data_IF_168754161720
#
_entry.id   IF_168754161720
#
_cell.length_a   1.000
_cell.length_b   1.000
_cell.length_c   1.000
_cell.angle_alpha   90.00
_cell.angle_beta   90.00
_cell.angle_gamma   90.00
#
_symmetry.space_group_name_H-M   'P 1'
#
loop_
_entity.id
_entity.type
_entity.pdbx_description
1 polymer ?
#
# COMPACT_ATOMS: atom_id res chain seq x y z
N UNK A 1 -21.41 -10.41 -6.39
CA UNK A 1 -20.98 -10.71 -5.16
C UNK A 1 -18.77 -10.51 -5.55
N UNK A 2 -18.54 -11.10 -6.93
CA UNK A 2 -16.93 -10.85 -6.99
C UNK A 2 -16.86 -9.01 -7.20
N UNK A 3 -17.44 -8.37 -7.61
CA UNK A 3 -17.17 -6.84 -8.03
C UNK A 3 -16.90 -6.34 -6.59
N UNK A 4 -17.44 -6.97 -5.63
CA UNK A 4 -16.96 -5.66 -4.46
C UNK A 4 -15.97 -6.13 -3.45
N UNK A 5 -15.65 -7.55 -3.79
CA UNK A 5 -14.42 -8.00 -3.63
C UNK A 5 -12.55 -7.34 -4.08
N UNK A 6 -13.21 -7.00 -5.59
CA UNK A 6 -12.02 -6.42 -6.28
C UNK A 6 -11.86 -4.92 -5.53
N UNK A 7 -13.28 -4.11 -5.36
CA UNK A 7 -13.39 -2.75 -5.33
C UNK A 7 -12.91 -2.56 -3.68
N UNK A 8 -12.95 -3.45 -2.90
CA UNK A 8 -12.53 -3.54 -1.64
C UNK A 8 -10.93 -3.50 -1.42
N UNK A 9 -10.09 -4.65 -2.33
CA UNK A 9 -9.15 -4.88 -2.67
C UNK A 9 -8.35 -3.61 -2.90
N UNK A 10 -8.90 -3.00 -3.97
CA UNK A 10 -8.40 -1.63 -4.80
C UNK A 10 -8.43 -0.85 -3.57
N UNK A 11 -9.58 -0.48 -2.67
CA UNK A 11 -9.76 0.91 -1.99
C UNK A 11 -8.51 0.85 -0.41
N UNK A 12 -8.59 -0.76 -0.29
CA UNK A 12 -7.06 -0.71 0.61
C UNK A 12 -5.65 -0.88 0.41
N UNK A 13 -5.86 -0.88 -1.31
CA UNK A 13 -4.11 -0.89 -1.51
C UNK A 13 -4.32 1.01 -1.65
N UNK A 14 -5.09 1.66 -2.10
CA UNK A 14 -4.81 3.08 -2.59
C UNK A 14 -4.63 3.70 -1.05
N UNK A 15 -5.40 3.22 0.26
CA UNK A 15 -5.47 3.38 1.51
C UNK A 15 -4.17 3.74 1.87
N UNK A 16 -3.32 2.25 2.08
CA UNK A 16 -1.77 1.98 2.26
C UNK A 16 -0.85 3.07 1.06
N UNK A 17 -1.59 3.30 0.39
CA UNK A 17 -0.24 3.86 -0.54
C UNK A 17 -0.87 5.55 -0.03
N UNK A 18 -1.62 6.21 -0.21
CA UNK A 18 -2.11 7.03 0.57
C UNK A 18 -1.17 7.47 1.93
N UNK A 19 -1.52 6.57 2.95
CA UNK A 19 -0.78 6.22 4.34
C UNK A 19 0.89 6.91 4.29
N UNK A 20 1.48 5.89 2.90
CA UNK A 20 2.88 5.94 2.89
C UNK A 20 3.56 6.90 2.44
N UNK A 21 2.38 7.60 1.27
CA UNK A 21 2.95 8.93 0.71
C UNK A 21 2.81 9.95 1.25
N UNK A 22 2.01 10.14 2.65
CA UNK A 22 1.57 11.23 3.41
C UNK A 22 3.02 11.38 4.39
N UNK A 23 2.93 9.93 4.97
CA UNK A 23 4.53 9.94 5.81
C UNK A 23 5.81 10.14 5.33
N UNK A 24 5.85 10.03 3.92
CA UNK A 24 6.79 10.84 3.29
C UNK A 24 7.45 11.78 2.91
N UNK A 25 5.53 12.30 2.76
CA UNK A 25 5.30 14.12 2.71
C UNK A 25 6.43 14.86 3.88
N UNK A 26 5.89 14.19 5.04
CA UNK A 26 6.25 14.60 6.66
C UNK A 26 7.10 14.31 6.97
N UNK A 27 7.69 13.93 6.08
CA UNK A 27 9.37 13.29 6.62
C UNK A 27 10.10 14.48 5.85
N UNK A 28 9.83 14.73 4.44
CA UNK A 28 10.71 15.54 3.22
C UNK A 28 10.08 16.56 3.93
N UNK A 29 8.59 17.22 4.42
CA UNK A 29 8.63 18.33 4.95
C UNK A 29 9.36 19.16 6.83
N UNK A 30 10.64 18.13 6.85
CA UNK A 30 10.71 17.76 8.55
C UNK A 30 9.65 18.04 9.73
N UNK A 31 8.75 17.41 9.67
CA UNK A 31 7.67 17.89 10.37
C UNK A 31 7.96 16.81 11.58
N UNK A 32 8.64 16.99 12.23
CA UNK A 32 9.16 16.58 14.08
C UNK A 32 8.04 16.91 14.74
N UNK A 33 6.79 15.63 14.90
CA UNK A 33 6.12 15.89 16.03
C UNK A 33 6.55 14.00 16.48
N UNK A 34 6.19 14.20 17.45
CA UNK A 34 6.69 12.88 18.03
C UNK A 34 5.41 11.80 18.37
N UNK A 35 4.82 12.00 17.59
CA UNK A 35 3.30 11.63 17.99
C UNK A 35 3.36 10.60 16.42
N UNK A 36 3.89 11.47 15.30
CA UNK A 36 4.10 10.71 13.89
C UNK A 36 5.45 9.92 14.17
N UNK A 37 6.09 10.22 15.13
CA UNK A 37 7.59 9.64 14.85
C UNK A 37 7.08 7.81 15.12
N UNK A 38 6.22 8.17 16.40
CA UNK A 38 5.50 6.56 17.05
C UNK A 38 4.58 6.34 15.86
N UNK A 39 3.98 6.91 15.63
CA UNK A 39 2.80 6.29 14.44
C UNK A 39 3.43 5.57 13.33
N UNK A 40 4.23 5.79 12.49
CA UNK A 40 5.47 5.75 11.70
C UNK A 40 5.89 4.61 12.11
N UNK A 41 6.19 4.35 13.59
CA UNK A 41 7.29 3.29 13.57
C UNK A 41 6.45 2.10 14.10
N UNK A 42 5.42 1.80 14.60
CA UNK A 42 4.10 1.76 15.34
C UNK A 42 3.33 0.63 14.09
N UNK A 43 3.31 1.54 12.42
CA UNK A 43 2.24 1.29 11.59
C UNK A 43 2.94 0.27 10.68
N UNK A 44 4.28 1.01 10.55
CA UNK A 44 5.26 1.02 9.11
C UNK A 44 5.12 -0.55 9.06
N UNK A 45 5.69 -1.45 10.12
CA UNK A 45 5.80 -2.75 10.33
C UNK A 45 4.33 -3.21 9.44
N UNK A 46 3.12 -3.36 10.57
CA UNK A 46 2.42 -3.93 9.97
C UNK A 46 1.73 -3.84 8.54
N UNK A 47 1.85 -2.32 8.14
CA UNK A 47 1.42 -1.60 7.12
C UNK A 47 2.70 -2.41 5.74
N UNK A 48 3.91 -2.41 6.10
CA UNK A 48 5.20 -3.40 5.46
C UNK A 48 4.62 -4.92 4.81
N UNK A 49 4.20 -5.64 6.11
CA UNK A 49 3.69 -6.84 5.92
C UNK A 49 2.14 -6.87 5.05
N UNK A 50 1.23 -6.37 4.98
CA UNK A 50 0.02 -5.85 4.62
C UNK A 50 0.28 -5.54 2.87
N UNK A 51 1.09 -4.54 2.78
CA UNK A 51 1.80 -4.52 1.13
C UNK A 51 2.43 -5.76 0.69
N UNK A 52 2.90 -6.38 1.14
CA UNK A 52 3.64 -7.75 0.91
C UNK A 52 2.86 -8.81 0.32
N UNK A 53 1.44 -9.00 1.70
CA UNK A 53 0.27 -10.17 1.23
C UNK A 53 -0.63 -9.64 0.28
N UNK A 54 -0.53 -8.62 0.59
CA UNK A 54 -1.62 -7.67 -0.51
C UNK A 54 -0.85 -7.81 -2.34
N UNK A 55 0.07 -7.67 -2.09
CA UNK A 55 1.11 -7.87 -3.69
C UNK A 55 0.83 -9.47 -4.29
N UNK A 56 1.19 -10.69 -3.34
CA UNK A 56 0.98 -11.99 -3.37
C UNK A 56 -0.61 -12.57 -3.79
N UNK A 57 -1.27 -11.64 -3.01
CA UNK A 57 -2.60 -11.89 -3.05
C UNK A 57 -3.11 -11.30 -4.88
N UNK A 58 -2.93 -10.04 -4.76
CA UNK A 58 -2.81 -9.67 -6.40
C UNK A 58 -2.36 -10.37 -7.37
N UNK A 59 -1.22 -10.96 -7.52
CA UNK A 59 -0.80 -11.68 -8.47
C UNK A 59 -1.69 -12.97 -8.13
N UNK A 60 -1.91 -13.63 -7.53
CA UNK A 60 -2.84 -14.88 -7.53
C UNK A 60 -4.20 -14.68 -8.15
N UNK A 61 -4.92 -13.29 -7.91
CA UNK A 61 -5.70 -12.70 -8.24
C UNK A 61 -5.72 -12.09 -10.10
N UNK A 62 -4.88 -12.05 -10.56
CA UNK A 62 -4.69 -11.70 -11.67
C UNK A 62 -4.42 -12.78 -12.55
N UNK A 63 -3.95 -14.03 -12.33
CA UNK A 63 -3.86 -15.27 -13.11
C UNK A 63 -5.52 -15.61 -12.89
N UNK A 64 -6.13 -15.71 -12.28
CA UNK A 64 -7.20 -16.36 -11.73
C UNK A 64 -8.77 -15.58 -12.62
N UNK A 65 -8.45 -14.53 -12.85
CA UNK A 65 -9.64 -13.65 -13.51
C UNK A 65 -9.00 -12.59 -14.59
N UNK A 66 -10.09 -12.48 -15.57
CA UNK A 66 -9.75 -11.24 -16.27
C UNK A 66 -9.97 -10.10 -15.38
N UNK A 67 -8.66 -9.23 -15.17
CA UNK A 67 -8.04 -8.54 -14.11
C UNK A 67 -8.70 -6.96 -15.03
N UNK A 68 -9.61 -6.03 -14.19
CA UNK A 68 -9.85 -5.16 -14.85
C UNK A 68 -8.65 -3.78 -14.64
N UNK A 69 -8.75 -2.84 -15.45
CA UNK A 69 -7.41 -2.04 -15.18
C UNK A 69 -7.27 -1.46 -14.34
N UNK A 70 -8.58 -0.69 -13.92
CA UNK A 70 -8.37 -0.20 -12.02
C UNK A 70 -7.46 -1.30 -10.78
N UNK A 71 -7.91 -2.56 -11.24
CA UNK A 71 -7.08 -3.27 -10.45
C UNK A 71 -5.18 -3.67 -10.54
N UNK A 72 -5.19 -3.65 -12.10
CA UNK A 72 -3.70 -3.50 -12.36
C UNK A 72 -3.15 -2.27 -11.53
N UNK A 73 -4.14 -1.36 -12.11
CA UNK A 73 -2.98 0.18 -11.43
C UNK A 73 -2.45 -0.07 -10.56
N UNK A 74 -4.01 0.09 -9.00
CA UNK A 74 -3.93 -0.39 -8.26
C UNK A 74 -2.70 -0.90 -7.66
N UNK A 75 -2.97 -2.08 -8.07
CA UNK A 75 -1.54 -3.19 -7.70
C UNK A 75 -0.11 -2.64 -8.11
N UNK A 76 0.16 -2.14 -9.38
CA UNK A 76 1.32 -1.72 -9.61
C UNK A 76 1.73 -0.44 -8.83
N UNK A 77 0.92 0.55 -8.01
CA UNK A 77 0.80 1.41 -7.31
C UNK A 77 1.34 0.50 -5.98
N UNK A 78 1.29 -0.11 -5.55
CA UNK A 78 1.35 -0.98 -4.42
C UNK A 78 2.59 -1.15 -4.42
N UNK A 79 2.94 -2.52 -5.89
CA UNK A 79 4.05 -2.72 -5.93
C UNK A 79 5.59 -1.60 -5.78
N UNK A 80 5.14 -0.34 -6.39
CA UNK A 80 6.25 0.51 -6.47
C UNK A 80 6.53 1.13 -4.82
N UNK A 81 5.17 1.56 -4.30
CA UNK A 81 5.16 1.79 -2.80
C UNK A 81 5.86 0.84 -2.26
N UNK A 82 5.58 -0.62 -2.07
CA UNK A 82 6.38 -1.44 -1.40
C UNK A 82 8.27 -1.22 -1.49
N UNK A 83 8.43 -1.21 -3.06
CA UNK A 83 9.92 -1.41 -3.33
C UNK A 83 10.26 0.09 -2.40
N UNK A 84 9.60 1.45 -2.65
CA UNK A 84 10.27 2.52 -1.96
C UNK A 84 10.40 2.08 -0.94
N UNK A 85 10.02 1.47 -0.10
CA UNK A 85 9.55 1.39 1.12
C UNK A 85 10.30 0.19 2.00
N UNK A 86 10.67 -0.50 1.51
CA UNK A 86 11.69 -1.24 1.25
C UNK A 86 13.38 -0.98 1.28
N UNK A 87 13.59 0.25 0.31
CA UNK A 87 14.45 1.33 0.21
C UNK A 87 14.65 2.32 1.23
N UNK A 88 13.23 2.90 1.93
CA UNK A 88 13.49 3.42 2.70
C UNK A 88 13.85 3.01 4.11
N UNK A 89 13.92 1.55 4.73
CA UNK A 89 14.16 0.87 5.78
C UNK A 89 15.65 0.73 5.32
#
# INVERSE_FOLDING_TARGET
>A
MKTKYLRALSLINISIVVYFATIYTLYVAKIDFVLVGVFRELLTIPFLLAQIVFLVIGVIYYFRYKANFLFILSWLALAICSYFTLSTF
#
